data_IF_692132468702
#
_entry.id   IF_692132468702
#
_cell.length_a   1.000
_cell.length_b   1.000
_cell.length_c   1.000
_cell.angle_alpha   90.00
_cell.angle_beta   90.00
_cell.angle_gamma   90.00
#
_symmetry.space_group_name_H-M   'P 1'
#
loop_
_entity.id
_entity.type
_entity.pdbx_description
1 polymer ?
#
# COMPACT_ATOMS: atom_id res chain seq x y z
N UNK A 1 -3.95 -6.34 -17.46
CA UNK A 1 -4.31 -4.79 -18.43
C UNK A 1 -5.03 -3.99 -17.13
N UNK A 2 -5.04 -2.83 -17.37
CA UNK A 2 -6.16 -2.40 -16.64
C UNK A 2 -7.79 -2.00 -16.69
N UNK A 3 -8.27 -2.06 -16.16
CA UNK A 3 -10.09 -2.41 -16.46
C UNK A 3 -10.56 -0.71 -16.13
N UNK A 4 -11.00 -0.42 -17.70
CA UNK A 4 -11.15 0.63 -17.77
C UNK A 4 -12.59 1.18 -17.23
N UNK A 5 -13.68 -0.27 -16.75
CA UNK A 5 -14.72 0.42 -16.18
C UNK A 5 -14.96 -0.49 -15.05
N UNK A 6 -16.08 -0.21 -14.01
CA UNK A 6 -16.35 -1.01 -12.79
C UNK A 6 -16.80 -2.73 -13.25
N UNK A 7 -17.51 -2.27 -14.58
CA UNK A 7 -17.77 -3.79 -14.94
C UNK A 7 -16.71 -4.47 -15.70
N UNK A 8 -15.54 -4.03 -15.94
CA UNK A 8 -14.93 -4.70 -16.63
C UNK A 8 -13.66 -5.62 -15.52
N UNK A 9 -13.41 -4.55 -14.26
CA UNK A 9 -12.77 -5.04 -12.66
C UNK A 9 -14.03 -6.04 -12.36
N UNK A 10 -15.17 -6.44 -12.68
CA UNK A 10 -15.89 -7.16 -11.23
C UNK A 10 -15.69 -8.48 -12.62
N UNK A 11 -15.55 -8.42 -13.67
CA UNK A 11 -15.69 -9.49 -14.60
C UNK A 11 -13.93 -10.27 -14.58
N UNK A 12 -12.97 -9.51 -14.16
CA UNK A 12 -11.71 -9.85 -13.81
C UNK A 12 -11.46 -9.97 -12.23
N UNK A 13 -12.14 -9.74 -11.41
CA UNK A 13 -11.96 -9.65 -10.38
C UNK A 13 -12.57 -10.94 -9.56
N UNK A 14 -13.47 -11.74 -9.97
CA UNK A 14 -14.65 -12.15 -9.52
C UNK A 14 -14.08 -14.42 -9.88
N UNK A 15 -13.52 -13.88 -11.11
CA UNK A 15 -13.13 -15.21 -11.51
C UNK A 15 -11.71 -15.17 -10.56
N UNK A 16 -10.94 -14.50 -10.34
CA UNK A 16 -9.82 -14.77 -9.54
C UNK A 16 -10.25 -14.99 -8.19
N UNK A 17 -11.17 -14.36 -7.90
CA UNK A 17 -11.57 -14.49 -6.41
C UNK A 17 -11.93 -16.61 -6.23
N UNK A 18 -13.23 -16.42 -7.50
CA UNK A 18 -13.47 -18.10 -7.79
C UNK A 18 -12.49 -18.89 -8.05
N UNK A 19 -11.26 -18.85 -8.52
CA UNK A 19 -9.98 -19.48 -8.62
C UNK A 19 -9.36 -19.60 -7.07
N UNK A 20 -9.17 -18.92 -5.97
CA UNK A 20 -8.97 -18.74 -5.07
C UNK A 20 -9.61 -19.53 -4.05
N UNK A 21 -11.11 -19.36 -4.03
CA UNK A 21 -11.45 -20.21 -3.52
C UNK A 21 -11.72 -22.16 -3.94
N UNK A 22 -11.80 -22.00 -5.35
CA UNK A 22 -11.15 -23.51 -5.46
C UNK A 22 -10.39 -23.82 -5.12
N UNK A 23 -9.46 -23.23 -5.47
CA UNK A 23 -7.64 -23.31 -5.20
C UNK A 23 -8.04 -23.38 -3.39
N UNK A 24 -8.41 -23.00 -2.70
CA UNK A 24 -8.82 -23.23 -1.26
C UNK A 24 -9.34 -24.00 -1.18
N UNK A 25 -10.34 -24.53 -1.81
CA UNK A 25 -10.87 -25.90 -1.29
C UNK A 25 -10.23 -27.21 -1.41
N UNK A 26 -9.58 -26.80 -2.82
CA UNK A 26 -8.60 -27.98 -3.02
C UNK A 26 -7.24 -28.42 -1.94
N UNK A 27 -7.03 -27.41 -1.52
CA UNK A 27 -5.73 -27.52 -0.15
C UNK A 27 -6.97 -28.06 1.03
N UNK A 28 -7.41 -28.16 1.32
CA UNK A 28 -8.50 -28.39 2.16
C UNK A 28 -8.68 -27.06 3.48
N UNK A 29 -7.92 -26.21 2.90
CA UNK A 29 -7.94 -24.67 3.65
C UNK A 29 -9.50 -24.42 3.83
N UNK A 30 -9.56 -23.97 5.66
CA UNK A 30 -10.95 -23.52 5.68
C UNK A 30 -11.68 -22.56 4.74
N UNK A 31 -12.31 -22.70 3.91
CA UNK A 31 -13.02 -21.58 2.86
C UNK A 31 -13.14 -20.62 3.79
N UNK A 32 -12.35 -19.17 3.36
CA UNK A 32 -12.53 -18.51 3.59
C UNK A 32 -13.92 -17.33 3.60
N UNK A 33 -14.44 -18.03 2.58
CA UNK A 33 -16.15 -17.25 1.90
C UNK A 33 -17.67 -18.07 2.27
N UNK A 34 -16.90 -19.35 2.72
CA UNK A 34 -18.20 -20.07 3.99
C UNK A 34 -18.32 -20.11 5.53
N UNK A 35 -19.27 -20.09 5.83
CA UNK A 35 -19.55 -19.95 7.22
C UNK A 35 -18.70 -19.71 8.64
N UNK A 36 -17.29 -20.32 8.34
CA UNK A 36 -15.98 -19.73 9.29
C UNK A 36 -15.50 -18.36 9.06
N UNK A 37 -15.93 -17.41 8.25
CA UNK A 37 -16.13 -16.43 8.19
C UNK A 37 -15.64 -15.41 9.00
N UNK A 38 -16.49 -15.30 10.39
CA UNK A 38 -16.06 -14.88 11.89
C UNK A 38 -14.35 -14.57 11.94
N UNK A 39 -14.03 -15.11 11.17
CA UNK A 39 -12.14 -14.93 11.87
C UNK A 39 -11.64 -13.71 10.55
N UNK A 40 -12.40 -13.45 9.52
CA UNK A 40 -10.94 -12.79 8.36
C UNK A 40 -12.11 -11.59 7.93
N UNK A 41 -12.05 -10.30 7.34
CA UNK A 41 -12.41 -9.19 6.78
C UNK A 41 -11.88 -9.41 5.76
N UNK A 42 -13.03 -9.09 4.55
CA UNK A 42 -12.71 -9.25 2.62
C UNK A 42 -12.61 -7.46 2.56
N UNK A 43 -11.48 -7.41 1.81
CA UNK A 43 -10.84 -6.02 1.75
C UNK A 43 -10.85 -6.31 0.20
N UNK A 44 -11.93 -5.32 -0.48
CA UNK A 44 -11.46 -5.37 -2.21
C UNK A 44 -11.34 -4.22 -2.69
N UNK A 45 -10.59 -3.56 -3.81
CA UNK A 45 -9.89 -2.49 -4.13
C UNK A 45 -9.30 -2.40 -5.75
N UNK A 46 -9.54 -1.18 -6.09
CA UNK A 46 -8.63 -1.67 -7.52
C UNK A 46 -7.30 -0.91 -7.49
N UNK A 47 -6.45 -2.16 -8.31
CA UNK A 47 -5.29 -1.65 -7.98
C UNK A 47 -4.35 -0.65 -8.53
N UNK A 48 -5.03 0.15 -9.45
CA UNK A 48 -4.89 1.12 -10.43
C UNK A 48 -4.51 2.35 -9.19
N UNK A 49 -3.51 3.15 -8.98
CA UNK A 49 -2.97 4.62 -8.50
C UNK A 49 -3.10 5.78 -9.21
N UNK A 50 -4.21 6.06 -8.92
CA UNK A 50 -4.36 7.46 -10.10
C UNK A 50 -4.77 8.64 -9.25
N UNK A 51 -3.90 10.00 -9.67
CA UNK A 51 -3.97 11.08 -8.98
C UNK A 51 -5.04 11.75 -8.56
N UNK A 52 -6.11 11.12 -9.12
CA UNK A 52 -7.54 11.48 -9.12
C UNK A 52 -8.40 10.74 -7.43
N UNK A 53 -9.15 11.04 -7.85
CA UNK A 53 -10.36 10.21 -6.96
C UNK A 53 -11.29 8.98 -7.77
N UNK A 54 -11.56 7.85 -7.19
CA UNK A 54 -12.82 7.39 -7.86
C UNK A 54 -13.98 7.97 -8.40
N UNK A 55 -14.40 7.57 -9.10
CA UNK A 55 -16.20 7.81 -9.42
C UNK A 55 -17.33 7.38 -8.74
N UNK A 56 -18.11 8.13 -8.08
CA UNK A 56 -19.28 7.70 -7.24
C UNK A 56 -20.18 6.28 -8.01
N UNK A 57 -20.55 7.01 -9.51
CA UNK A 57 -20.90 6.16 -10.55
C UNK A 57 -20.15 4.98 -11.17
N UNK A 58 -19.18 4.93 -10.90
CA UNK A 58 -18.87 3.54 -11.39
C UNK A 58 -18.77 2.81 -9.53
N UNK A 59 -18.12 3.16 -9.11
CA UNK A 59 -18.33 2.38 -7.25
C UNK A 59 -19.66 1.77 -7.41
N UNK A 60 -20.72 2.81 -7.54
CA UNK A 60 -22.21 2.76 -7.52
C UNK A 60 -22.56 1.39 -8.00
N UNK A 61 -22.28 1.37 -9.06
CA UNK A 61 -21.93 0.33 -10.47
C UNK A 61 -21.69 -1.16 -10.05
N UNK A 62 -20.08 -1.26 -9.67
CA UNK A 62 -19.55 -1.78 -9.09
C UNK A 62 -20.39 -2.58 -8.01
N UNK A 63 -20.92 -2.20 -6.77
CA UNK A 63 -21.11 -2.63 -5.48
C UNK A 63 -22.42 -3.35 -5.75
N UNK A 64 -23.02 -2.63 -6.87
CA UNK A 64 -24.70 -3.40 -7.20
C UNK A 64 -24.31 -4.86 -8.11
N UNK A 65 -22.84 -4.47 -8.77
CA UNK A 65 -22.79 -5.90 -10.05
C UNK A 65 -22.23 -7.00 -8.89
N UNK A 66 -21.64 -6.75 -7.27
CA UNK A 66 -20.71 -7.26 -6.78
C UNK A 66 -21.62 -8.00 -5.39
N UNK A 67 -22.67 -7.19 -5.25
CA UNK A 67 -24.13 -7.24 -4.33
C UNK A 67 -24.58 -8.70 -5.19
N UNK A 68 -24.96 -8.20 -6.13
CA UNK A 68 -25.44 -9.64 -7.09
C UNK A 68 -25.02 -10.53 -7.12
N UNK A 69 -23.50 -10.93 -7.31
CA UNK A 69 -22.92 -12.66 -7.42
C UNK A 69 -22.81 -12.84 -5.73
N UNK A 70 -22.42 -11.82 -4.92
CA UNK A 70 -22.54 -12.27 -3.63
C UNK A 70 -23.48 -13.02 -3.23
N UNK A 71 -24.83 -12.50 -3.72
CA UNK A 71 -26.42 -13.21 -3.40
C UNK A 71 -26.15 -14.65 -3.93
N UNK A 72 -26.10 -14.38 -5.20
CA UNK A 72 -26.12 -15.49 -5.81
C UNK A 72 -25.29 -16.76 -5.53
N UNK A 73 -24.57 -16.48 -4.86
CA UNK A 73 -23.80 -17.19 -4.08
C UNK A 73 -23.04 -17.71 -3.14
N UNK A 74 -23.88 -17.40 -2.09
CA UNK A 74 -24.23 -17.14 -0.76
C UNK A 74 -22.98 -16.53 -0.14
N UNK A 75 -21.72 -15.77 -0.79
CA UNK A 75 -20.60 -15.33 0.28
C UNK A 75 -20.66 -14.16 0.85
N UNK A 76 -20.38 -13.87 1.82
CA UNK A 76 -20.10 -12.75 2.60
C UNK A 76 -19.82 -11.45 1.98
N UNK A 77 -20.51 -10.34 2.39
CA UNK A 77 -20.19 -9.15 1.82
C UNK A 77 -18.83 -9.02 2.20
N UNK A 78 -17.80 -8.06 1.30
CA UNK A 78 -16.56 -7.59 2.03
C UNK A 78 -16.80 -6.07 3.04
N UNK A 79 -15.96 -5.83 4.08
CA UNK A 79 -15.97 -5.32 4.92
C UNK A 79 -15.30 -4.11 4.29
N UNK A 80 -14.38 -3.93 3.61
CA UNK A 80 -13.69 -2.70 3.00
C UNK A 80 -13.71 -2.34 1.91
N UNK A 81 -13.93 -1.62 1.34
CA UNK A 81 -13.88 -1.54 -0.34
C UNK A 81 -12.56 -0.01 -0.05
N UNK A 82 -11.22 -0.45 -1.18
CA UNK A 82 -10.70 0.34 -1.39
C UNK A 82 -10.72 1.18 -2.67
N UNK A 83 -10.56 2.77 -2.08
CA UNK A 83 -11.52 3.90 -2.92
C UNK A 83 -10.05 4.44 -3.13
N UNK A 84 -9.72 5.60 -4.53
CA UNK A 84 -9.12 6.32 -4.68
C UNK A 84 -9.39 7.89 -3.85
N UNK A 85 -8.57 8.23 -3.69
CA UNK A 85 -8.27 9.80 -2.46
C UNK A 85 -7.89 10.73 -2.85
N UNK A 86 -7.39 10.64 -4.75
CA UNK A 86 -6.68 11.72 -4.97
C UNK A 86 -5.04 11.50 -4.52
N UNK A 87 -4.62 10.42 -4.24
CA UNK A 87 -3.19 10.05 -3.80
C UNK A 87 -2.47 9.17 -4.78
N UNK A 88 -1.40 9.94 -5.12
CA UNK A 88 -0.34 8.46 -5.49
C UNK A 88 1.39 9.15 -5.24
N UNK A 89 1.68 8.10 -5.13
CA UNK A 89 3.08 8.08 -4.55
C UNK A 89 4.18 7.71 -5.42
N UNK A 90 5.14 8.75 -5.33
CA UNK A 90 6.09 8.42 -6.69
C UNK A 90 7.36 9.42 -5.67
N UNK A 91 8.38 8.05 -6.15
CA UNK A 91 9.61 8.24 -4.85
C UNK A 91 9.52 8.56 -3.81
N UNK A 92 9.93 9.45 -3.11
CA UNK A 92 9.25 9.90 -1.82
C UNK A 92 7.85 11.32 -1.36
N UNK A 93 7.56 11.14 -2.20
CA UNK A 93 6.44 12.09 -2.42
C UNK A 93 4.93 11.89 -2.82
N UNK A 94 4.02 12.59 -1.95
CA UNK A 94 2.78 12.42 -2.83
C UNK A 94 2.24 13.50 -3.71
N UNK A 95 2.30 13.09 -4.94
CA UNK A 95 1.92 13.82 -6.02
C UNK A 95 0.59 14.39 -6.56
N UNK A 96 -0.29 13.48 -5.74
CA UNK A 96 -2.30 13.41 -5.79
C UNK A 96 -2.76 14.70 -5.36
N UNK A 97 -3.87 14.84 -5.92
CA UNK A 97 -5.04 16.21 -5.91
C UNK A 97 -4.75 16.37 -4.37
N UNK A 98 -5.14 15.42 -3.08
CA UNK A 98 -5.52 15.45 -1.99
C UNK A 98 -3.97 16.05 -1.46
N UNK A 99 -2.95 15.89 -2.08
CA UNK A 99 -2.09 16.62 -1.57
C UNK A 99 -1.07 18.24 -2.19
N UNK A 100 -1.97 18.31 -3.36
CA UNK A 100 -1.40 19.28 -3.94
C UNK A 100 -2.37 20.28 -3.94
N UNK A 101 -3.81 20.08 -3.66
CA UNK A 101 -5.02 21.45 -3.65
C UNK A 101 -4.75 21.91 -2.86
N UNK A 102 -5.07 23.86 -3.30
CA UNK A 102 -4.97 24.60 -2.20
C UNK A 102 -6.19 24.47 -1.11
N UNK A 103 -7.31 23.74 -1.77
CA UNK A 103 -8.34 23.69 -1.31
C UNK A 103 -9.13 21.85 -1.34
N UNK A 104 -8.77 21.05 -0.59
CA UNK A 104 -9.55 20.04 -0.91
C UNK A 104 -10.74 19.77 -0.26
N UNK A 105 -11.42 20.21 0.63
CA UNK A 105 -12.11 20.55 1.21
C UNK A 105 -13.59 21.36 0.77
N UNK A 106 -13.22 21.91 -0.93
CA UNK A 106 -14.13 22.78 -1.78
C UNK A 106 -14.48 22.20 -3.12
N UNK A 107 -13.78 21.56 -3.02
CA UNK A 107 -13.45 20.85 -4.47
C UNK A 107 -14.46 19.38 -5.06
N UNK A 108 -15.14 19.79 -6.13
CA UNK A 108 -15.86 18.77 -6.70
C UNK A 108 -15.40 16.84 -6.16
N UNK A 109 -15.02 17.33 -6.25
CA UNK A 109 -13.76 15.64 -5.62
C UNK A 109 -14.32 15.31 -3.80
N UNK A 110 -14.25 16.10 -3.75
CA UNK A 110 -14.69 15.75 -1.97
C UNK A 110 -16.51 15.15 -1.93
N UNK A 111 -17.05 16.33 -2.91
CA UNK A 111 -18.51 15.82 -2.94
C UNK A 111 -18.73 14.68 -3.70
N UNK A 112 -17.98 14.28 -4.17
CA UNK A 112 -17.84 13.12 -5.45
C UNK A 112 -17.34 11.69 -4.46
N UNK A 113 -16.59 12.05 -3.10
CA UNK A 113 -16.15 11.30 -2.42
C UNK A 113 -17.01 10.99 -1.12
N UNK A 114 -17.81 12.30 -0.92
CA UNK A 114 -19.03 11.68 -0.03
C UNK A 114 -20.02 10.78 -0.13
N UNK A 115 -20.40 11.32 -2.01
CA UNK A 115 -21.18 10.32 -2.19
C UNK A 115 -21.05 8.65 -2.32
N UNK A 116 -19.02 8.34 -2.52
CA UNK A 116 -18.88 7.11 -2.47
C UNK A 116 -18.94 6.71 -1.04
N UNK A 117 -18.29 7.16 0.09
CA UNK A 117 -18.87 7.03 0.79
C UNK A 117 -19.95 6.77 1.83
N UNK A 118 -21.49 7.55 1.14
CA UNK A 118 -22.38 7.28 1.53
C UNK A 118 -23.14 5.98 0.65
N UNK A 119 -22.59 5.46 -0.47
CA UNK A 119 -23.10 4.62 -1.61
C UNK A 119 -22.38 3.07 -0.81
N UNK A 120 -21.01 3.53 0.01
CA UNK A 120 -20.70 2.13 0.77
C UNK A 120 -21.44 1.78 1.96
N UNK A 121 -21.58 3.19 2.98
CA UNK A 121 -22.21 2.93 4.39
C UNK A 121 -23.85 2.13 3.73
N UNK A 122 -24.46 2.52 2.94
CA UNK A 122 -26.07 1.85 2.39
C UNK A 122 -25.80 0.40 1.99
N UNK A 123 -24.67 -0.21 1.77
CA UNK A 123 -24.01 -1.69 1.85
C UNK A 123 -23.96 -2.34 2.66
N UNK A 124 -23.35 -1.21 4.17
CA UNK A 124 -22.81 -2.13 4.85
C UNK A 124 -21.26 -2.32 5.01
N UNK A 125 -20.78 -1.58 3.91
CA UNK A 125 -19.23 -1.74 3.52
C UNK A 125 -18.34 -0.05 3.96
N UNK A 126 -16.88 -0.24 5.13
CA UNK A 126 -16.31 0.87 5.15
C UNK A 126 -15.48 0.93 3.72
N UNK A 127 -15.24 2.33 3.64
CA UNK A 127 -14.39 2.74 2.63
C UNK A 127 -12.52 3.11 3.06
N UNK A 128 -11.88 2.40 2.55
CA UNK A 128 -10.25 2.45 3.06
C UNK A 128 -9.37 3.29 1.58
N UNK A 129 -9.09 4.62 2.26
CA UNK A 129 -7.98 5.47 1.63
C UNK A 129 -6.86 4.63 1.08
N UNK A 130 -6.49 4.50 -0.37
CA UNK A 130 -5.38 4.13 -0.89
C UNK A 130 -3.94 5.16 -0.99
N UNK A 131 -2.85 4.33 -0.23
CA UNK A 131 -1.92 4.94 -0.86
C UNK A 131 -1.62 6.64 0.10
N UNK A 132 -1.95 6.30 1.17
CA UNK A 132 -1.69 7.92 2.09
C UNK A 132 -0.38 8.25 2.83
N UNK A 133 1.22 7.49 1.81
CA UNK A 133 1.93 7.86 1.81
C UNK A 133 2.17 9.19 1.53
N UNK A 134 3.18 9.97 2.80
CA UNK A 134 3.99 11.32 2.02
C UNK A 134 2.97 12.39 1.73
N UNK A 135 1.90 12.19 2.69
CA UNK A 135 0.90 13.46 2.32
C UNK A 135 2.00 14.69 3.40
N UNK A 136 0.95 15.91 3.33
CA UNK A 136 1.14 16.93 4.27
C UNK A 136 0.40 17.11 5.43
N UNK A 137 0.69 17.69 5.91
CA UNK A 137 -0.54 17.60 7.24
C UNK A 137 -1.87 18.66 6.82
N UNK A 138 -1.95 19.76 5.97
CA UNK A 138 -2.94 20.09 5.64
C UNK A 138 -4.12 18.91 4.89
N UNK A 139 -2.99 18.16 4.74
CA UNK A 139 -3.75 17.35 3.46
C UNK A 139 -4.70 15.98 4.53
N UNK A 140 -3.63 15.64 5.58
CA UNK A 140 -4.23 14.44 6.48
C UNK A 140 -5.12 15.54 7.23
N UNK A 141 -4.86 16.44 7.63
CA UNK A 141 -6.42 17.27 8.61
C UNK A 141 -8.00 16.66 7.80
N UNK A 142 -7.13 17.22 6.23
CA UNK A 142 -8.48 17.50 5.50
C UNK A 142 -9.20 15.82 5.63
N UNK A 143 -7.50 14.91 5.40
CA UNK A 143 -8.83 13.50 5.05
C UNK A 143 -9.60 13.24 5.78
N UNK A 144 -8.80 13.44 7.61
CA UNK A 144 -10.22 13.30 8.83
C UNK A 144 -11.86 13.47 8.47
N UNK A 145 -11.66 14.63 7.39
CA UNK A 145 -13.05 15.19 6.74
C UNK A 145 -13.96 14.16 5.57
N UNK A 146 -13.28 13.45 5.47
CA UNK A 146 -13.76 12.49 4.41
C UNK A 146 -14.33 10.84 4.58
N UNK A 147 -14.85 11.05 6.10
CA UNK A 147 -15.33 9.91 6.68
C UNK A 147 -14.76 8.26 6.15
N UNK A 148 -13.37 8.35 6.06
CA UNK A 148 -12.16 7.28 5.47
C UNK A 148 -12.67 6.32 7.02
N UNK A 149 -12.57 5.08 6.78
CA UNK A 149 -12.99 4.23 7.86
C UNK A 149 -11.26 3.47 8.00
N UNK A 150 -10.59 3.46 7.31
CA UNK A 150 -8.84 3.27 7.41
C UNK A 150 -8.29 3.55 6.02
N UNK A 151 -7.34 3.90 6.59
CA UNK A 151 -5.99 3.87 5.27
C UNK A 151 -4.64 2.80 5.16
N UNK A 152 -4.27 2.79 4.11
CA UNK A 152 -2.96 2.14 4.08
C UNK A 152 -1.85 2.84 3.80
N UNK A 153 -0.28 2.88 4.67
CA UNK A 153 0.77 3.54 4.14
C UNK A 153 1.48 2.50 4.36
N UNK A 154 2.46 2.15 3.32
CA UNK A 154 3.55 1.59 3.74
C UNK A 154 4.91 1.70 2.70
N UNK A 155 5.21 2.00 1.45
CA UNK A 155 6.22 2.75 1.14
C UNK A 155 7.46 3.42 1.79
N UNK A 156 5.95 4.44 2.45
CA UNK A 156 7.48 5.38 3.54
C UNK A 156 7.36 4.62 4.41
N UNK A 157 6.83 3.78 5.18
CA UNK A 157 7.81 3.11 5.99
C UNK A 157 8.87 2.64 5.87
N UNK A 158 8.74 1.56 4.92
CA UNK A 158 9.80 1.17 4.19
C UNK A 158 10.97 2.03 3.83
N UNK A 159 10.72 3.43 3.55
CA UNK A 159 11.60 4.32 3.08
C UNK A 159 12.49 4.85 4.21
N UNK A 160 11.53 4.85 5.24
CA UNK A 160 12.33 5.50 6.66
C UNK A 160 12.89 4.66 7.43
N UNK A 161 13.36 3.25 7.21
CA UNK A 161 13.63 2.33 7.60
C UNK A 161 14.87 2.21 6.80
N UNK A 162 14.54 1.69 5.30
CA UNK A 162 16.06 1.88 4.47
C UNK A 162 16.73 3.03 4.87
N UNK A 163 16.07 3.95 4.96
CA UNK A 163 16.91 5.78 5.78
C UNK A 163 18.00 5.23 6.84
N UNK A 164 17.18 4.91 7.67
CA UNK A 164 17.85 4.81 9.01
C UNK A 164 19.06 3.69 8.61
N UNK A 165 18.66 2.61 8.20
CA UNK A 165 19.87 1.79 7.66
C UNK A 165 20.84 2.50 6.79
N UNK A 166 20.68 2.91 6.08
CA UNK A 166 21.47 3.95 5.01
C UNK A 166 22.64 4.72 6.42
N UNK A 167 21.85 5.48 7.02
CA UNK A 167 22.31 6.58 7.97
C UNK A 167 23.19 5.91 8.92
N UNK A 168 22.98 4.79 9.60
CA UNK A 168 23.57 3.92 10.54
C UNK A 168 24.90 3.03 9.71
N UNK A 169 24.78 2.97 9.04
CA UNK A 169 26.21 2.27 8.05
C UNK A 169 26.79 3.97 7.83
N UNK A 170 26.67 4.53 7.57
CA UNK A 170 27.60 5.77 7.50
C UNK A 170 27.94 6.31 8.38
N UNK A 171 27.39 6.42 9.43
CA UNK A 171 27.81 6.89 11.23
C UNK A 171 28.99 5.79 11.76
N UNK A 172 28.49 4.30 11.39
CA UNK A 172 29.36 3.37 12.04
C UNK A 172 30.60 3.06 10.89
N UNK A 173 30.65 3.88 9.87
CA UNK A 173 31.74 3.78 8.65
C UNK A 173 32.05 2.51 7.91
N UNK A 174 30.75 2.07 7.91
CA UNK A 174 30.39 0.57 7.37
C UNK A 174 30.52 0.65 6.08
N UNK A 175 31.64 1.26 4.94
CA UNK A 175 31.45 1.44 4.01
C UNK A 175 31.22 0.42 2.96
N UNK A 176 32.17 -0.61 3.18
CA UNK A 176 32.39 -1.95 2.43
C UNK A 176 30.48 -2.99 2.62
N UNK A 177 29.81 -2.56 3.70
CA UNK A 177 28.93 -3.24 3.88
C UNK A 177 27.69 -2.88 3.26
N UNK A 178 27.81 -1.29 2.95
CA UNK A 178 26.99 -0.47 2.45
C UNK A 178 27.10 -0.66 0.76
N UNK A 179 28.01 -1.21 0.60
CA UNK A 179 28.59 -1.24 -1.38
C UNK A 179 27.82 -2.67 -1.52
N UNK A 180 27.87 -3.36 -0.86
CA UNK A 180 27.38 -4.98 -0.90
C UNK A 180 26.10 -4.95 -0.68
N UNK A 181 25.18 -4.27 -0.08
CA UNK A 181 24.22 -4.38 0.20
C UNK A 181 23.12 -3.49 -1.04
N UNK A 182 23.69 -2.29 -1.61
CA UNK A 182 23.61 -1.85 -2.62
C UNK A 182 23.76 -2.67 -3.62
N UNK A 183 25.14 -3.40 -3.96
CA UNK A 183 24.87 -4.76 -5.09
C UNK A 183 23.82 -5.34 -5.03
N UNK A 184 23.24 -5.78 -3.86
CA UNK A 184 22.66 -6.83 -3.53
C UNK A 184 21.03 -6.15 -4.05
N UNK A 185 20.53 -4.83 -3.87
CA UNK A 185 19.41 -4.49 -3.88
C UNK A 185 18.99 -4.07 -5.75
N UNK A 186 20.19 -2.68 -5.79
CA UNK A 186 20.06 -2.10 -7.24
C UNK A 186 19.72 -3.42 -8.28
N UNK A 187 20.65 -4.16 -8.76
CA UNK A 187 19.89 -5.39 -9.53
C UNK A 187 18.76 -5.59 -9.57
N UNK A 188 18.03 -5.97 -8.80
CA UNK A 188 16.56 -6.66 -8.16
C UNK A 188 15.18 -5.43 -8.76
N UNK A 189 15.98 -4.66 -9.27
CA UNK A 189 15.11 -3.26 -9.71
C UNK A 189 13.30 -2.97 -9.09
N UNK A 190 12.86 -3.41 -7.90
CA UNK A 190 12.81 -3.51 -7.17
C UNK A 190 12.02 -1.64 -6.93
N UNK A 191 13.11 -0.83 -7.11
CA UNK A 191 12.62 0.55 -7.24
C UNK A 191 12.17 1.16 -8.30
N UNK A 192 12.26 0.50 -9.38
CA UNK A 192 11.67 1.43 -10.59
C UNK A 192 10.94 2.00 -10.49
N UNK A 193 9.56 0.58 -9.86
CA UNK A 193 8.00 1.50 -10.03
C UNK A 193 7.48 2.53 -9.35
N UNK A 194 8.61 3.27 -8.38
CA UNK A 194 8.40 4.17 -7.38
C UNK A 194 9.18 5.75 -7.76
N UNK A 195 10.06 5.60 -9.43
CA UNK A 195 10.58 6.49 -10.06
C UNK A 195 9.62 6.53 -11.30
N UNK A 196 9.97 7.94 -11.46
CA UNK A 196 9.70 8.49 -12.94
C UNK A 196 10.65 8.34 -13.83
N UNK A 197 12.22 8.29 -13.31
CA UNK A 197 13.18 8.67 -14.35
C UNK A 197 14.31 7.75 -14.03
N UNK A 198 14.34 6.11 -14.20
CA UNK A 198 15.27 5.31 -14.00
C UNK A 198 16.43 5.45 -14.26
N UNK A 199 16.91 5.78 -15.14
CA UNK A 199 18.05 6.21 -15.77
C UNK A 199 19.07 7.43 -15.06
N UNK A 200 18.23 8.18 -14.13
CA UNK A 200 18.61 9.13 -13.79
C UNK A 200 18.43 9.53 -12.02
N UNK A 201 18.34 8.67 -11.54
CA UNK A 201 18.65 8.11 -10.05
C UNK A 201 20.04 7.45 -9.56
N UNK A 202 20.84 8.00 -8.01
CA UNK A 202 21.67 7.71 -7.79
C UNK A 202 21.25 6.29 -6.82
N UNK A 203 22.36 5.20 -6.58
CA UNK A 203 22.25 4.44 -5.97
C UNK A 203 21.78 4.62 -4.50
N UNK A 204 22.21 5.33 -4.01
CA UNK A 204 21.60 6.17 -2.68
C UNK A 204 20.02 5.48 -3.06
N UNK A 205 19.90 6.77 -3.61
CA UNK A 205 18.04 6.48 -3.75
C UNK A 205 17.04 5.42 -4.39
N UNK A 206 18.19 4.61 -5.45
CA UNK A 206 17.51 3.00 -5.52
C UNK A 206 17.26 2.06 -4.41
N UNK A 207 18.48 2.27 -3.46
CA UNK A 207 18.58 1.88 -2.37
C UNK A 207 17.28 2.47 -1.06
N UNK A 208 17.12 3.63 -1.22
CA UNK A 208 16.26 3.84 -0.14
C UNK A 208 14.80 3.84 -0.80
N UNK A 209 14.23 3.50 -2.04
CA UNK A 209 13.47 3.34 -2.84
C UNK A 209 13.35 1.25 -2.97
N UNK A 210 14.26 0.71 -2.85
CA UNK A 210 14.23 -0.70 -3.19
C UNK A 210 14.40 -1.89 -2.08
N UNK A 211 15.15 -1.13 -0.96
CA UNK A 211 15.77 -1.88 0.15
C UNK A 211 14.74 -2.73 0.70
N UNK A 212 13.48 -1.94 1.20
CA UNK A 212 12.61 -2.96 2.00
C UNK A 212 11.75 -3.86 1.50
N UNK A 213 11.96 -4.01 0.27
CA UNK A 213 11.21 -4.84 -0.41
C UNK A 213 12.52 -6.74 -0.29
N UNK A 214 13.66 -6.41 0.79
CA UNK A 214 14.62 -7.67 0.93
C UNK A 214 14.92 -7.49 2.50
N UNK A 215 13.79 -6.80 3.07
CA UNK A 215 14.11 -7.62 4.57
C UNK A 215 13.84 -8.56 5.31
N UNK A 216 12.86 -9.23 4.51
CA UNK A 216 12.98 -10.97 5.19
C UNK A 216 14.01 -11.68 3.86
N UNK A 217 14.46 -11.70 3.43
CA UNK A 217 15.92 -11.88 2.57
C UNK A 217 16.87 -12.22 3.09
N UNK A 218 17.21 -13.74 3.45
CA UNK A 218 18.46 -14.38 4.29
C UNK A 218 19.37 -13.61 4.41
N UNK A 219 20.12 -13.23 3.20
CA UNK A 219 21.11 -12.46 2.22
C UNK A 219 21.13 -11.61 3.10
N UNK A 220 19.99 -10.51 2.80
CA UNK A 220 20.01 -9.38 2.66
C UNK A 220 20.22 -9.22 4.90
N UNK A 221 19.41 -10.13 5.26
CA UNK A 221 19.94 -9.61 6.78
C UNK A 221 21.34 -10.56 7.36
N UNK A 222 22.05 -11.68 6.52
CA UNK A 222 23.40 -12.13 6.76
C UNK A 222 23.96 -10.79 6.24
N UNK A 223 24.39 -9.76 5.38
CA UNK A 223 24.69 -8.79 4.98
C UNK A 223 24.83 -7.21 5.80
N UNK A 224 23.80 -7.27 6.48
CA UNK A 224 23.47 -6.80 7.89
C UNK A 224 24.40 -6.74 9.33
N UNK A 225 24.58 -7.85 9.29
CA UNK A 225 25.94 -8.55 10.54
C UNK A 225 26.78 -7.70 10.93
N UNK A 226 27.43 -7.23 9.78
CA UNK A 226 28.50 -5.76 10.30
C UNK A 226 27.94 -5.15 11.01
N UNK A 227 26.57 -4.31 10.81
CA UNK A 227 26.10 -3.27 11.78
C UNK A 227 25.31 -3.60 12.90
N UNK A 228 24.82 -4.66 13.10
CA UNK A 228 24.37 -5.38 14.21
C UNK A 228 24.94 -5.76 14.80
N UNK A 229 26.45 -6.10 14.57
CA UNK A 229 27.86 -6.07 15.76
C UNK A 229 28.72 -4.65 16.04
N UNK A 230 28.29 -3.45 15.44
CA UNK A 230 28.94 -2.70 15.61
C UNK A 230 27.96 -1.82 16.69
N UNK A 231 26.92 -1.77 16.53
CA UNK A 231 25.56 -1.38 16.81
C UNK A 231 26.10 -2.06 18.69
N UNK A 232 25.23 -2.96 18.65
CA UNK A 232 25.32 -3.84 19.87
C UNK A 232 27.27 -3.77 21.05
N UNK A 233 28.08 -3.73 19.92
CA UNK A 233 30.04 -3.27 20.83
C UNK A 233 29.22 -1.50 21.04
N UNK A 234 29.08 -0.66 20.34
CA UNK A 234 29.04 0.66 21.01
C UNK A 234 28.10 1.15 21.54
N UNK A 235 26.80 0.72 21.53
CA UNK A 235 25.46 1.44 22.47
C UNK A 235 24.91 0.13 22.87
N UNK A 236 25.16 -0.55 23.40
CA UNK A 236 24.12 -1.64 24.29
C UNK A 236 23.13 -1.93 23.81
N UNK A 237 22.44 -1.60 22.40
CA UNK A 237 21.38 -1.48 21.76
C UNK A 237 21.27 -2.21 20.76
N UNK A 238 20.13 -3.51 20.41
CA UNK A 238 20.44 -3.68 19.41
C UNK A 238 19.40 -2.62 18.12
N UNK A 239 19.63 -3.13 16.89
CA UNK A 239 19.56 -2.41 15.21
C UNK A 239 17.70 -2.33 15.40
N UNK A 240 17.35 -3.30 15.74
CA UNK A 240 15.61 -3.36 15.99
C UNK A 240 15.07 -2.22 16.98
N UNK A 241 15.84 -1.86 17.67
CA UNK A 241 15.45 -1.14 19.19
C UNK A 241 15.68 0.54 18.47
N UNK A 242 16.59 0.57 17.31
CA UNK A 242 17.20 1.58 17.33
C UNK A 242 16.06 2.10 16.27
N UNK A 243 15.43 0.98 15.43
CA UNK A 243 14.38 1.47 13.87
C UNK A 243 13.18 1.49 14.48
N UNK A 244 13.11 0.79 15.69
CA UNK A 244 10.91 1.29 16.51
C UNK A 244 11.34 2.57 16.87
N UNK A 245 12.90 3.43 17.32
CA UNK A 245 12.46 4.59 17.98
C UNK A 245 12.65 6.26 16.71
N UNK A 246 12.70 5.62 15.71
CA UNK A 246 12.75 6.39 14.81
C UNK A 246 11.61 6.52 13.57
#
# INVERSE_FOLDING_TARGET
GACKTGTDWAKHTLPVASDIIITCQSLNLPTFFKSSAKVFDIEIGTEEQTPGFSGHKEIGKLLKDLTKIIKDNSWRMPTLLVVQTGTKVIENQNLGLLNTSKDPNKSLEKINFDLITSICQDNGIYTKGHNIDYINEDALISLSKFNLSAVNIAPEFGHIESKAIWDLLNKYRLDRTLDDLIEYVTPKNKWRKWTLKPGEISDQKKFLLGAHYHFSDDEFVELLNPLKFAIETKSNTSLDEIIKNK
#
